data_IF_935283651775
#
_entry.id   IF_935283651775
#
_cell.length_a   1.000
_cell.length_b   1.000
_cell.length_c   1.000
_cell.angle_alpha   90.00
_cell.angle_beta   90.00
_cell.angle_gamma   90.00
#
_symmetry.space_group_name_H-M   'P 1'
#
loop_
_entity.id
_entity.type
_entity.pdbx_description
1 polymer ?
#
# COMPACT_ATOMS: atom_id res chain seq x y z
N UNK A 1 -3.11 -16.87 -0.96
CA UNK A 1 -2.34 -16.68 0.71
C UNK A 1 -1.63 -17.87 0.52
N UNK A 2 -1.89 -18.67 0.63
CA UNK A 2 -1.81 -20.31 1.26
C UNK A 2 -0.69 -20.89 0.11
N UNK A 3 -1.06 -20.61 -1.29
CA UNK A 3 -0.17 -21.00 -2.45
C UNK A 3 0.74 -20.40 -2.71
N UNK A 4 0.82 -19.46 -1.80
CA UNK A 4 2.85 -18.72 -2.42
C UNK A 4 3.40 -18.64 -0.94
N UNK A 5 3.50 -19.59 0.01
CA UNK A 5 4.22 -19.43 1.83
C UNK A 5 4.47 -18.02 1.80
N UNK A 6 3.31 -16.89 1.70
CA UNK A 6 3.59 -16.12 2.70
C UNK A 6 3.26 -16.18 4.11
N UNK A 7 4.25 -15.85 4.85
CA UNK A 7 4.10 -15.70 6.39
C UNK A 7 3.89 -14.10 6.52
N UNK A 8 2.73 -14.11 7.09
CA UNK A 8 2.06 -12.58 7.79
C UNK A 8 2.78 -12.46 9.15
N UNK A 9 3.88 -11.28 8.85
CA UNK A 9 4.36 -10.39 9.71
C UNK A 9 3.76 -9.34 10.41
N UNK A 10 2.13 -9.59 10.16
CA UNK A 10 1.52 -8.55 11.31
C UNK A 10 1.11 -8.89 12.29
N UNK A 11 1.71 -8.26 13.81
CA UNK A 11 1.22 -8.81 14.78
C UNK A 11 0.70 -8.35 15.80
N UNK A 12 -0.25 -8.29 16.37
CA UNK A 12 -1.69 -7.85 17.36
C UNK A 12 -1.05 -6.84 18.16
N UNK A 13 -1.58 -6.12 18.44
CA UNK A 13 -0.98 -4.66 19.16
C UNK A 13 -0.50 -5.06 20.30
N UNK A 14 -0.85 -6.07 21.58
CA UNK A 14 -0.64 -6.32 22.72
C UNK A 14 0.92 -7.36 22.57
N UNK A 15 1.00 -8.01 20.99
CA UNK A 15 2.34 -8.59 20.80
C UNK A 15 3.36 -7.91 20.90
N UNK A 16 3.15 -6.32 19.99
CA UNK A 16 3.51 -5.00 19.89
C UNK A 16 4.15 -4.28 21.01
N UNK A 17 2.78 -3.90 21.85
CA UNK A 17 3.54 -3.71 23.34
C UNK A 17 4.32 -3.96 23.92
N UNK A 18 5.02 -5.85 23.90
CA UNK A 18 5.73 -6.49 24.69
C UNK A 18 6.69 -6.38 24.24
N UNK A 19 6.60 -6.45 22.71
CA UNK A 19 7.97 -6.38 22.09
C UNK A 19 8.56 -4.83 22.25
N UNK A 20 7.92 -3.99 22.31
CA UNK A 20 7.81 -2.65 22.35
C UNK A 20 9.13 -2.15 24.03
N UNK A 21 8.46 -3.09 24.79
CA UNK A 21 8.66 -3.24 26.08
C UNK A 21 10.31 -3.75 26.29
N UNK A 22 10.63 -4.92 25.70
CA UNK A 22 11.61 -5.55 25.83
C UNK A 22 12.65 -5.42 24.60
N UNK A 23 12.40 -4.15 23.45
CA UNK A 23 13.33 -3.66 22.84
C UNK A 23 12.85 -2.07 22.87
N UNK A 24 13.22 -1.25 23.07
CA UNK A 24 12.32 0.11 23.62
C UNK A 24 13.20 1.07 21.81
N UNK A 25 14.42 0.54 21.05
CA UNK A 25 14.74 1.25 20.00
C UNK A 25 13.90 0.32 18.92
N UNK A 26 13.19 -0.04 19.07
CA UNK A 26 12.66 -1.18 17.72
C UNK A 26 11.22 -0.31 17.33
N UNK A 27 11.66 0.77 16.20
CA UNK A 27 10.76 1.62 15.74
C UNK A 27 9.33 0.04 14.29
N UNK A 28 8.63 0.42 14.53
CA UNK A 28 7.20 -0.02 13.62
C UNK A 28 7.59 0.92 12.46
N UNK A 29 7.29 0.03 11.26
CA UNK A 29 7.15 0.46 9.92
C UNK A 29 5.81 0.54 8.95
N UNK A 30 4.82 0.58 9.93
CA UNK A 30 3.36 0.42 9.44
C UNK A 30 3.80 1.50 8.45
N UNK A 31 3.74 3.05 9.28
CA UNK A 31 3.69 4.07 8.27
C UNK A 31 3.78 4.43 6.85
N UNK A 32 4.87 3.04 6.34
CA UNK A 32 5.05 3.09 5.15
C UNK A 32 3.77 2.70 4.65
N UNK A 33 2.73 1.57 5.00
CA UNK A 33 2.28 0.62 4.34
C UNK A 33 0.99 1.82 3.62
N UNK A 34 0.99 2.48 5.10
CA UNK A 34 -0.18 3.23 5.74
C UNK A 34 -0.08 4.90 4.87
N UNK A 35 0.98 5.27 4.38
CA UNK A 35 0.88 6.02 3.15
C UNK A 35 1.01 5.60 1.83
N UNK A 36 1.12 4.21 1.91
CA UNK A 36 0.73 3.39 0.28
C UNK A 36 -0.30 3.74 0.31
N UNK A 37 -1.48 3.35 0.82
CA UNK A 37 -2.55 3.03 1.35
C UNK A 37 -3.24 4.99 1.10
N UNK A 38 -2.52 5.49 1.32
CA UNK A 38 -3.15 6.94 1.23
C UNK A 38 -2.90 7.36 0.00
N UNK A 39 -2.36 7.36 -0.99
CA UNK A 39 -1.79 7.26 -2.63
C UNK A 39 -3.00 6.62 -3.05
N UNK A 40 -2.93 5.14 -2.81
CA UNK A 40 -4.51 4.83 -3.55
C UNK A 40 -5.74 5.21 -3.17
N UNK A 41 -5.94 5.45 -1.82
CA UNK A 41 -7.20 6.48 -1.74
C UNK A 41 -7.21 8.17 -2.24
N UNK A 42 -6.31 8.64 -3.11
CA UNK A 42 -6.86 9.49 -3.95
C UNK A 42 -7.40 8.85 -5.06
N UNK A 43 -7.02 8.09 -5.94
CA UNK A 43 -7.62 7.58 -6.80
C UNK A 43 -9.76 7.51 -6.22
N UNK A 44 -10.24 8.10 -6.72
CA UNK A 44 -12.13 8.25 -6.54
C UNK A 44 -12.29 7.02 -7.00
N UNK A 45 -11.95 6.59 -7.76
CA UNK A 45 -11.97 5.42 -8.71
C UNK A 45 -12.17 3.80 -7.65
N UNK A 46 -11.38 3.77 -6.97
CA UNK A 46 -10.48 2.70 -5.80
C UNK A 46 -11.26 3.24 -4.90
N UNK A 47 -11.09 4.46 -3.74
CA UNK A 47 -11.86 5.14 -2.60
C UNK A 47 -13.40 4.58 -2.56
N UNK A 48 -14.10 4.55 -3.57
CA UNK A 48 -15.38 3.26 -3.46
C UNK A 48 -15.51 2.56 -4.84
N UNK A 49 -15.44 1.23 -3.43
CA UNK A 49 -15.44 0.19 -5.11
C UNK A 49 -17.16 0.35 -5.41
N UNK A 50 -16.56 0.40 -6.81
CA UNK A 50 -17.84 0.55 -7.64
C UNK A 50 -17.82 -0.55 -8.51
N UNK A 51 -16.60 -1.42 -8.58
CA UNK A 51 -16.72 -2.91 -9.56
C UNK A 51 -17.04 -3.45 -9.08
N UNK A 52 -17.80 -4.58 -9.43
CA UNK A 52 -18.61 -5.38 -9.57
C UNK A 52 -18.09 -6.93 -9.45
N UNK A 53 -16.87 -6.89 -10.34
CA UNK A 53 -16.43 -7.66 -10.77
C UNK A 53 -14.50 -7.43 -10.02
N UNK A 54 -14.00 -8.74 -9.16
CA UNK A 54 -12.74 -8.41 -9.00
C UNK A 54 -11.57 -8.30 -9.75
N UNK A 55 -11.96 -9.20 -10.96
CA UNK A 55 -10.76 -8.48 -11.89
C UNK A 55 -10.72 -7.28 -11.95
N UNK A 56 -11.69 -6.60 -12.73
CA UNK A 56 -11.45 -5.20 -12.54
C UNK A 56 -11.30 -4.44 -11.27
N UNK A 57 -11.54 -4.64 -10.29
CA UNK A 57 -10.88 -3.87 -9.12
C UNK A 57 -9.52 -4.53 -9.11
N UNK A 58 -8.76 -5.30 -9.43
CA UNK A 58 -7.33 -5.88 -9.23
C UNK A 58 -6.54 -4.63 -10.87
N UNK A 59 -7.21 -4.94 -11.71
CA UNK A 59 -6.94 -4.45 -12.64
C UNK A 59 -6.53 -2.82 -12.43
N UNK A 60 -7.66 -2.33 -11.69
CA UNK A 60 -7.38 -0.90 -11.70
C UNK A 60 -6.34 -0.62 -10.02
N UNK A 61 -6.35 -1.60 -9.48
CA UNK A 61 -5.37 -1.61 -8.02
C UNK A 61 -4.07 -1.28 -9.14
N UNK A 62 -3.48 -2.02 -9.96
CA UNK A 62 -2.33 -2.12 -10.90
C UNK A 62 -2.47 -1.08 -11.84
N UNK A 63 -3.34 -0.66 -12.10
CA UNK A 63 -2.93 0.87 -13.06
C UNK A 63 -2.77 2.34 -12.01
N UNK A 64 -3.57 2.21 -10.73
CA UNK A 64 -2.68 3.04 -9.99
C UNK A 64 -1.54 3.23 -9.28
N UNK A 65 -1.43 1.45 -8.82
CA UNK A 65 0.42 1.46 -8.72
C UNK A 65 1.54 1.56 -9.86
N UNK A 66 0.88 1.67 -10.90
CA UNK A 66 2.22 2.23 -12.24
C UNK A 66 1.86 3.52 -12.33
N UNK A 67 0.41 4.28 -12.37
CA UNK A 67 0.62 5.62 -12.19
C UNK A 67 1.48 6.38 -10.92
N UNK A 68 1.39 5.52 -9.88
CA UNK A 68 2.02 6.04 -8.67
C UNK A 68 3.76 5.97 -8.71
N UNK A 69 3.99 4.84 -9.41
CA UNK A 69 5.28 4.84 -9.48
C UNK A 69 5.82 5.08 -10.97
N UNK A 70 4.99 5.56 -11.99
CA UNK A 70 5.54 6.34 -13.12
C UNK A 70 5.63 8.46 -12.32
N UNK A 71 4.72 8.56 -11.63
CA UNK A 71 5.01 9.98 -10.83
C UNK A 71 5.81 9.93 -9.75
N UNK A 72 6.56 8.85 -9.54
CA UNK A 72 7.99 8.83 -8.30
C UNK A 72 9.04 9.04 -9.25
N UNK A 73 9.31 8.87 -11.06
CA UNK A 73 10.61 8.76 -11.73
C UNK A 73 10.59 10.56 -11.63
N UNK A 74 11.78 11.10 -11.05
CA UNK A 74 12.45 12.36 -11.36
C UNK A 74 12.47 12.54 -12.74
N UNK A 75 11.78 13.42 -13.84
CA UNK A 75 11.74 13.63 -15.40
C UNK A 75 11.90 15.00 -15.03
N UNK A 76 12.55 15.69 -15.90
CA UNK A 76 12.59 16.81 -16.29
C UNK A 76 11.32 17.45 -16.61
N UNK A 77 10.81 16.75 -17.54
CA UNK A 77 9.43 16.81 -18.47
C UNK A 77 8.47 16.22 -17.59
N UNK A 78 7.19 16.91 -17.39
CA UNK A 78 6.13 16.27 -17.29
C UNK A 78 5.13 15.85 -17.75
N UNK A 79 5.33 14.09 -18.35
CA UNK A 79 4.69 13.05 -19.29
C UNK A 79 3.46 12.67 -18.82
N UNK A 80 2.75 13.35 -17.83
CA UNK A 80 1.11 13.14 -17.90
C UNK A 80 0.68 14.46 -18.43
N UNK A 81 1.20 15.97 -18.54
CA UNK A 81 0.25 16.56 -18.50
C UNK A 81 0.80 17.01 -20.67
N UNK A 82 1.41 16.37 -20.93
CA UNK A 82 2.25 16.71 -22.52
C UNK A 82 3.03 18.46 -22.66
#
# INVERSE_FOLDING_TARGET
MEEHGYIAHVVDRRKEIDIKRRHPSKKARRWVVEVCHSWFNRFRKLLVRYEKLERSFVALNHLAAAIIAFRKVPLSVNIIYG
#
